data_IF_192982360202
#
_entry.id   IF_192982360202
#
_cell.length_a   1.000
_cell.length_b   1.000
_cell.length_c   1.000
_cell.angle_alpha   90.00
_cell.angle_beta   90.00
_cell.angle_gamma   90.00
#
_symmetry.space_group_name_H-M   'P 1'
#
loop_
_entity.id
_entity.type
_entity.pdbx_description
1 polymer ?
#
# COMPACT_ATOMS: atom_id res chain seq x y z
N UNK A 1 30.12 6.83 -13.31
CA UNK A 1 31.01 6.88 -12.17
C UNK A 1 30.20 6.85 -11.34
N UNK A 2 29.32 6.05 -10.34
CA UNK A 2 28.71 5.45 -9.48
C UNK A 2 29.50 6.24 -8.22
N UNK A 3 28.28 5.97 -6.99
CA UNK A 3 28.05 6.89 -5.84
C UNK A 3 27.03 7.75 -5.78
N UNK A 4 26.02 7.70 -4.95
CA UNK A 4 25.62 7.17 -4.41
C UNK A 4 23.94 6.92 -4.25
N UNK A 5 23.52 5.69 -3.62
CA UNK A 5 21.83 5.23 -3.24
C UNK A 5 21.89 6.23 -1.74
N UNK A 6 20.84 6.75 -1.33
CA UNK A 6 20.04 6.44 0.28
C UNK A 6 19.60 7.66 0.35
N UNK A 7 18.13 7.71 1.14
CA UNK A 7 17.99 8.36 1.91
C UNK A 7 17.77 9.57 1.96
N UNK A 8 16.14 10.24 1.56
CA UNK A 8 15.31 11.17 2.11
C UNK A 8 14.08 10.74 1.47
N UNK A 9 13.51 10.19 1.93
CA UNK A 9 11.67 9.69 1.79
C UNK A 9 11.55 9.70 3.27
N UNK A 10 11.87 10.30 4.36
CA UNK A 10 10.78 9.89 5.73
C UNK A 10 10.49 11.56 5.89
N UNK A 11 9.08 11.39 5.44
CA UNK A 11 8.13 12.65 6.59
C UNK A 11 6.75 12.73 5.34
N UNK A 12 6.34 11.17 5.31
CA UNK A 12 4.60 11.47 5.90
C UNK A 12 4.06 10.85 6.92
N UNK A 13 4.54 11.87 7.96
CA UNK A 13 4.00 11.96 9.30
C UNK A 13 2.48 12.98 9.22
N UNK A 14 1.51 12.21 8.73
CA UNK A 14 0.12 12.52 8.83
C UNK A 14 -0.98 11.33 8.99
N UNK A 15 -1.46 10.37 9.61
CA UNK A 15 -2.32 10.55 10.67
C UNK A 15 -2.52 10.76 11.78
N UNK A 16 -2.63 11.44 12.85
CA UNK A 16 -2.63 10.88 14.16
C UNK A 16 -3.77 10.31 14.83
N UNK A 17 -3.93 9.60 15.69
CA UNK A 17 -4.77 8.98 16.22
C UNK A 17 -6.22 8.48 15.90
N UNK A 18 -6.50 7.26 15.70
CA UNK A 18 -7.29 6.36 16.26
C UNK A 18 -6.94 5.25 16.48
N UNK A 19 -7.43 5.12 18.33
CA UNK A 19 -7.43 3.90 18.60
C UNK A 19 -8.12 2.79 18.20
N UNK A 20 -8.02 1.57 18.58
CA UNK A 20 -8.19 0.78 17.24
C UNK A 20 -7.59 0.47 15.90
N UNK A 21 -6.71 0.07 16.05
CA UNK A 21 -5.29 0.33 14.48
C UNK A 21 -6.77 -0.35 13.57
N UNK A 22 -6.80 0.20 12.95
CA UNK A 22 -7.45 0.11 11.23
C UNK A 22 -7.34 -1.21 11.13
N UNK A 23 -8.24 -2.20 10.95
CA UNK A 23 -8.25 -3.58 10.75
C UNK A 23 -7.52 -3.10 8.99
N UNK A 24 -6.79 -3.89 8.90
CA UNK A 24 -6.36 -4.14 7.38
C UNK A 24 -7.68 -4.54 6.35
N UNK A 25 -8.88 -4.53 6.41
CA UNK A 25 -9.95 -4.51 5.52
C UNK A 25 -10.70 -3.39 5.77
N UNK A 26 -10.44 -2.35 6.27
CA UNK A 26 -11.10 -1.31 6.19
C UNK A 26 -10.19 0.04 5.53
N UNK A 27 -8.89 -0.76 5.78
CA UNK A 27 -7.58 0.61 4.65
C UNK A 27 -7.84 0.05 3.14
N UNK A 28 -8.14 -1.96 3.53
CA UNK A 28 -8.66 -2.05 1.93
C UNK A 28 -9.88 -1.17 1.26
N UNK A 29 -11.06 -1.01 1.79
CA UNK A 29 -12.31 -0.78 1.55
C UNK A 29 -12.40 0.50 1.08
N UNK A 30 -11.45 1.52 1.82
CA UNK A 30 -11.07 2.47 1.68
C UNK A 30 -10.50 3.08 0.37
N UNK A 31 -9.73 2.19 -0.08
CA UNK A 31 -8.44 1.90 -0.93
C UNK A 31 -9.43 1.80 -2.45
N UNK A 32 -10.05 0.64 -2.24
CA UNK A 32 -11.05 0.33 -3.63
C UNK A 32 -11.95 1.30 -3.88
N UNK A 33 -12.88 2.14 -2.99
CA UNK A 33 -13.65 3.26 -3.10
C UNK A 33 -12.61 4.11 -3.88
N UNK A 34 -12.18 4.51 -3.50
CA UNK A 34 -10.95 5.67 -4.19
C UNK A 34 -10.09 4.98 -5.91
N UNK A 35 -9.73 3.61 -5.97
CA UNK A 35 -9.34 3.12 -6.92
C UNK A 35 -10.76 3.38 -7.71
N UNK A 36 -11.96 2.18 -7.35
CA UNK A 36 -13.19 2.54 -8.49
C UNK A 36 -13.54 4.10 -8.76
N UNK A 37 -13.58 4.62 -7.89
CA UNK A 37 -13.69 6.50 -8.40
C UNK A 37 -13.13 6.80 -9.21
N UNK A 38 -11.36 6.53 -9.24
CA UNK A 38 -10.51 6.92 -10.38
C UNK A 38 -10.58 5.48 -11.58
N UNK A 39 -11.54 4.70 -11.80
CA UNK A 39 -12.18 4.20 -12.65
C UNK A 39 -11.10 3.14 -12.89
N UNK A 40 -9.88 2.69 -11.87
CA UNK A 40 -9.41 1.77 -12.39
C UNK A 40 -9.86 0.44 -12.02
N UNK A 41 -9.48 0.09 -13.60
CA UNK A 41 -10.17 -1.78 -13.13
C UNK A 41 -9.03 -2.53 -13.57
N UNK A 42 -9.67 -3.85 -13.44
CA UNK A 42 -8.72 -4.86 -13.60
C UNK A 42 -7.74 -5.13 -12.04
N UNK A 43 -7.47 -4.52 -10.97
CA UNK A 43 -6.91 -4.48 -10.10
C UNK A 43 -6.69 -5.38 -8.68
N UNK A 44 -6.17 -5.97 -7.99
CA UNK A 44 -6.46 -6.80 -6.70
C UNK A 44 -5.42 -5.85 -5.54
N UNK A 45 -6.11 -6.07 -4.82
CA UNK A 45 -5.54 -5.35 -3.56
C UNK A 45 -5.52 -6.40 -2.46
N UNK A 46 -4.04 -7.20 -2.57
CA UNK A 46 -3.68 -7.46 -1.41
C UNK A 46 -2.76 -7.43 0.10
N UNK A 47 -3.54 -8.07 1.22
CA UNK A 47 -2.87 -7.50 2.17
C UNK A 47 -1.11 -8.81 2.65
N UNK A 48 0.00 -8.53 2.78
CA UNK A 48 0.82 -9.38 2.85
C UNK A 48 1.95 -8.65 3.80
N UNK A 49 2.70 -9.04 4.27
CA UNK A 49 3.84 -8.66 5.64
C UNK A 49 4.55 -8.23 5.15
N UNK A 50 5.43 -7.49 5.99
CA UNK A 50 6.29 -6.33 5.29
C UNK A 50 7.54 -6.34 4.72
N UNK A 51 7.74 -7.96 5.13
CA UNK A 51 8.76 -8.70 4.70
C UNK A 51 8.56 -9.30 3.27
N UNK A 52 7.39 -9.62 2.99
CA UNK A 52 6.88 -10.15 1.57
C UNK A 52 6.60 -9.16 0.40
N UNK A 53 6.91 -7.62 0.78
CA UNK A 53 6.29 -6.41 -0.04
C UNK A 53 8.01 -6.77 -1.12
N UNK A 54 7.76 -7.40 -1.97
CA UNK A 54 8.72 -7.21 -3.02
C UNK A 54 8.33 -6.27 -4.25
N UNK A 55 8.89 -6.83 -5.12
CA UNK A 55 8.45 -5.11 -6.22
C UNK A 55 7.00 -4.63 -6.28
N UNK A 56 6.32 -4.97 -5.67
CA UNK A 56 4.78 -4.72 -5.17
C UNK A 56 4.49 -3.15 -5.02
N UNK A 57 3.59 -2.32 -6.02
CA UNK A 57 3.21 -1.33 -5.57
C UNK A 57 2.53 -1.25 -3.96
N UNK A 58 3.26 -0.74 -3.04
CA UNK A 58 2.25 -0.70 -1.78
C UNK A 58 1.68 0.76 -1.98
N UNK A 59 0.12 0.67 -1.74
CA UNK A 59 -1.00 1.31 -1.23
C UNK A 59 -1.36 1.90 -0.02
N UNK A 60 -1.12 1.05 0.94
CA UNK A 60 -0.82 1.36 2.04
C UNK A 60 -0.62 0.32 3.27
N UNK A 61 -0.27 0.76 4.24
CA UNK A 61 0.33 -0.10 5.71
C UNK A 61 -1.07 -0.30 7.18
N UNK A 62 -1.31 -1.37 7.34
CA UNK A 62 -2.25 -1.81 8.35
C UNK A 62 -1.35 -2.39 9.42
N UNK A 63 -1.88 -2.46 10.99
CA UNK A 63 -1.62 -3.39 11.81
C UNK A 63 -0.38 -2.81 12.50
N UNK A 64 -0.19 -0.90 12.63
CA UNK A 64 0.81 -0.90 13.38
C UNK A 64 2.38 -0.80 11.74
N UNK A 65 1.97 -0.85 10.53
CA UNK A 65 2.85 -1.03 9.66
C UNK A 65 3.45 -2.81 9.59
N UNK A 66 3.39 -3.65 10.67
CA UNK A 66 3.45 -5.18 10.28
C UNK A 66 3.38 -5.60 9.04
N UNK A 67 1.46 -5.32 8.89
CA UNK A 67 0.94 -5.49 7.33
C UNK A 67 0.92 -4.08 6.27
N UNK A 68 1.27 -4.67 5.02
CA UNK A 68 0.86 -3.56 3.67
C UNK A 68 0.06 -4.13 2.63
N UNK A 69 -0.58 -3.23 2.42
CA UNK A 69 -1.34 -2.99 1.39
C UNK A 69 -0.64 -3.19 -0.08
N UNK A 70 -0.46 -4.25 -1.10
CA UNK A 70 0.16 -4.00 -1.98
C UNK A 70 -1.11 -4.44 -2.80
N UNK A 71 -0.89 -3.31 -4.03
CA UNK A 71 -1.40 -3.12 -5.36
C UNK A 71 -1.21 -3.76 -6.71
N UNK A 72 -1.90 -5.31 -6.89
CA UNK A 72 -1.13 -5.92 -7.64
C UNK A 72 -1.97 -5.74 -9.20
N UNK A 73 -1.94 -4.96 -10.53
CA UNK A 73 -2.68 -4.57 -11.77
C UNK A 73 -2.37 -6.17 -12.36
N UNK A 74 -3.41 -6.21 -12.22
CA UNK A 74 -4.17 -7.37 -13.88
C UNK A 74 -3.64 -6.93 -14.85
N UNK A 75 -2.53 -7.06 -15.63
CA UNK A 75 -1.77 -6.98 -16.77
C UNK A 75 -2.61 -7.71 -17.26
N UNK A 76 -3.15 -7.45 -18.48
CA UNK A 76 -3.85 -8.60 -19.24
C UNK A 76 -2.05 -8.64 -19.85
N UNK A 77 -1.80 -10.34 -19.68
CA UNK A 77 -0.49 -10.82 -20.42
C UNK A 77 -0.32 -10.35 -21.28
N UNK A 78 0.07 -9.44 -22.23
CA UNK A 78 0.08 -9.56 -23.90
C UNK A 78 1.73 -10.06 -24.17
#
# INVERSE_FOLDING_TARGET
MKQAIALLLLAFASSSAFAAGRSCEELKAELTAKLDANGVKDYTLNIVDNADVKDRKVIGSCAAGSKKIVYSKNKPST
#
